data_IF_104126362112
#
_entry.id   IF_104126362112
#
_cell.length_a   1.000
_cell.length_b   1.000
_cell.length_c   1.000
_cell.angle_alpha   90.00
_cell.angle_beta   90.00
_cell.angle_gamma   90.00
#
_symmetry.space_group_name_H-M   'P 1'
#
loop_
_entity.id
_entity.type
_entity.pdbx_description
1 polymer ?
#
# COMPACT_ATOMS: atom_id res chain seq x y z
N UNK A 1 29.69 1.03 -63.59
CA UNK A 1 29.85 1.22 -62.46
C UNK A 1 28.40 1.48 -61.69
N UNK A 2 28.70 0.82 -60.54
CA UNK A 2 27.57 0.74 -59.34
C UNK A 2 27.81 1.26 -58.37
N UNK A 3 27.06 2.78 -58.34
CA UNK A 3 27.66 3.82 -57.21
C UNK A 3 27.31 3.24 -55.85
N UNK A 4 28.07 3.42 -55.06
CA UNK A 4 27.87 2.78 -53.80
C UNK A 4 26.54 3.21 -52.91
N UNK A 5 25.88 2.19 -52.48
CA UNK A 5 24.85 2.64 -51.72
C UNK A 5 24.60 3.68 -50.67
N UNK A 6 25.93 4.35 -50.06
CA UNK A 6 25.75 5.22 -49.29
C UNK A 6 26.21 6.24 -49.60
N UNK A 7 25.62 6.29 -50.70
CA UNK A 7 25.73 7.88 -51.71
C UNK A 7 24.05 8.41 -51.47
N UNK A 8 23.26 7.16 -51.32
CA UNK A 8 21.99 7.23 -51.58
C UNK A 8 20.98 7.85 -49.96
N UNK A 9 22.11 7.94 -49.08
CA UNK A 9 22.03 8.09 -47.70
C UNK A 9 21.20 9.63 -47.19
N UNK A 10 20.69 9.91 -47.22
CA UNK A 10 20.04 11.56 -47.12
C UNK A 10 20.79 11.99 -46.21
N UNK A 11 21.56 12.35 -45.68
CA UNK A 11 22.42 12.87 -44.59
C UNK A 11 21.93 14.01 -43.55
N UNK A 12 20.39 14.38 -44.17
CA UNK A 12 19.78 15.17 -43.72
C UNK A 12 18.33 14.17 -42.71
N UNK A 13 18.07 12.91 -43.18
CA UNK A 13 17.61 11.54 -42.09
C UNK A 13 18.68 11.68 -41.27
N UNK A 14 19.58 11.15 -41.52
CA UNK A 14 20.38 10.40 -40.63
C UNK A 14 20.51 10.92 -39.10
N UNK A 15 20.87 12.44 -39.24
CA UNK A 15 20.69 13.55 -37.97
C UNK A 15 19.59 13.22 -37.00
N UNK A 16 18.02 13.49 -37.56
CA UNK A 16 16.88 13.27 -37.03
C UNK A 16 17.44 11.54 -36.55
N UNK A 17 17.48 10.31 -37.57
CA UNK A 17 17.48 9.09 -36.60
C UNK A 17 18.55 9.18 -34.96
N UNK A 18 19.64 9.58 -35.59
CA UNK A 18 20.48 9.72 -34.33
C UNK A 18 20.02 10.47 -32.82
N UNK A 19 19.53 11.44 -33.63
CA UNK A 19 18.87 12.37 -32.12
C UNK A 19 17.50 11.53 -31.34
N UNK A 20 16.84 10.96 -31.92
CA UNK A 20 16.07 10.13 -32.09
C UNK A 20 16.36 8.60 -31.27
N UNK A 21 17.16 8.26 -31.58
CA UNK A 21 17.90 6.93 -30.76
C UNK A 21 18.82 7.51 -29.49
N UNK A 22 19.18 8.58 -29.73
CA UNK A 22 19.84 9.57 -28.58
C UNK A 22 18.98 9.94 -27.47
N UNK A 23 17.91 10.17 -27.88
CA UNK A 23 16.64 10.38 -26.83
C UNK A 23 16.25 9.62 -26.24
N UNK A 24 16.22 8.41 -27.02
CA UNK A 24 15.68 6.84 -26.39
C UNK A 24 15.88 6.08 -25.47
N UNK A 25 17.62 6.23 -25.90
CA UNK A 25 18.26 5.96 -25.32
C UNK A 25 18.50 6.67 -23.77
N UNK A 26 18.92 7.62 -23.76
CA UNK A 26 18.75 8.41 -21.96
C UNK A 26 17.75 8.22 -21.52
N UNK A 27 16.63 8.27 -22.22
CA UNK A 27 15.05 8.01 -21.59
C UNK A 27 15.04 6.60 -20.83
N UNK A 28 14.99 5.36 -21.79
CA UNK A 28 15.47 3.83 -21.30
C UNK A 28 16.15 4.19 -19.56
N UNK A 29 17.91 4.92 -20.10
CA UNK A 29 18.40 4.67 -18.58
C UNK A 29 18.31 5.89 -17.54
N UNK A 30 17.60 6.69 -17.87
CA UNK A 30 16.63 7.57 -16.72
C UNK A 30 15.69 6.61 -15.99
N UNK A 31 14.97 5.98 -16.73
CA UNK A 31 13.96 4.76 -16.10
C UNK A 31 14.44 3.71 -15.49
N UNK A 32 15.91 3.30 -15.82
CA UNK A 32 16.42 1.99 -15.48
C UNK A 32 16.85 2.76 -14.06
N UNK A 33 17.92 3.35 -14.20
CA UNK A 33 18.65 3.98 -13.21
C UNK A 33 17.39 4.99 -11.69
N UNK A 34 16.11 5.36 -12.49
CA UNK A 34 15.62 6.00 -11.47
C UNK A 34 14.83 5.12 -10.28
N UNK A 35 15.47 4.77 -9.84
CA UNK A 35 15.24 3.94 -7.89
C UNK A 35 13.26 4.70 -7.80
N UNK A 36 12.57 3.51 -7.48
CA UNK A 36 11.14 4.14 -6.89
C UNK A 36 11.19 5.04 -5.57
N UNK A 37 10.99 6.50 -6.54
CA UNK A 37 11.07 7.65 -5.29
C UNK A 37 10.31 7.04 -4.03
N UNK A 38 9.37 5.88 -4.15
CA UNK A 38 9.00 5.16 -2.92
C UNK A 38 9.83 4.59 -2.43
N UNK A 39 10.49 5.00 -1.63
CA UNK A 39 11.63 4.13 -0.28
C UNK A 39 10.91 3.32 0.69
N UNK A 40 10.68 2.40 0.23
CA UNK A 40 9.24 1.10 1.31
C UNK A 40 10.49 0.95 2.28
N UNK A 41 11.57 1.16 2.45
CA UNK A 41 12.58 1.26 3.83
C UNK A 41 11.74 2.19 4.80
N UNK A 42 11.12 3.45 4.46
CA UNK A 42 10.98 4.50 5.20
C UNK A 42 9.13 4.04 5.75
N UNK A 43 8.68 3.39 5.04
CA UNK A 43 7.10 2.52 5.69
C UNK A 43 7.86 1.49 7.01
N UNK A 44 8.01 2.08 7.75
CA UNK A 44 8.14 1.45 8.81
C UNK A 44 7.16 0.62 9.48
N UNK A 45 7.27 -1.28 9.62
CA UNK A 45 6.48 -2.20 9.77
C UNK A 45 5.41 -1.79 10.99
N UNK A 46 4.27 -1.50 10.71
CA UNK A 46 2.84 -1.59 11.44
C UNK A 46 3.31 -2.75 12.37
N UNK A 47 3.57 -2.37 13.53
CA UNK A 47 3.21 -3.71 14.10
C UNK A 47 1.84 -3.84 14.39
N UNK A 48 1.43 -4.96 14.32
CA UNK A 48 0.33 -5.87 14.19
C UNK A 48 0.16 -6.92 15.33
N UNK A 49 -0.47 -5.94 16.41
CA UNK A 49 -1.00 -6.81 17.75
C UNK A 49 -2.17 -7.36 17.78
N UNK A 50 -2.43 -8.35 18.06
CA UNK A 50 -3.93 -8.91 17.96
C UNK A 50 -3.90 -9.39 19.28
N UNK A 51 -5.38 -9.11 19.86
CA UNK A 51 -5.87 -9.54 21.38
C UNK A 51 -7.14 -10.11 21.10
N UNK A 52 -7.13 -10.88 22.01
CA UNK A 52 -8.43 -12.08 22.25
C UNK A 52 -9.06 -11.84 23.74
N UNK A 53 -10.41 -11.08 23.34
CA UNK A 53 -10.95 -10.87 24.07
C UNK A 53 -12.83 -11.28 24.49
N UNK A 54 -12.73 -11.51 25.68
CA UNK A 54 -14.01 -12.02 26.34
C UNK A 54 -15.36 -10.93 26.41
N UNK A 55 -16.25 -11.20 25.53
CA UNK A 55 -17.42 -10.63 25.92
C UNK A 55 -17.59 -10.53 26.95
N UNK A 56 -18.03 -9.72 27.89
CA UNK A 56 -18.65 -9.66 29.30
C UNK A 56 -20.15 -9.10 29.09
N UNK A 57 -20.91 -9.18 29.86
CA UNK A 57 -21.98 -9.04 29.76
C UNK A 57 -22.48 -7.41 30.45
N UNK A 58 -23.13 -6.60 29.48
CA UNK A 58 -23.27 -5.27 28.76
C UNK A 58 -21.76 -4.58 28.49
N UNK A 59 -21.02 -5.26 28.09
CA UNK A 59 -20.34 -5.12 26.95
C UNK A 59 -20.70 -4.68 25.27
N UNK A 60 -20.19 -3.33 24.83
CA UNK A 60 -20.54 -3.66 23.66
C UNK A 60 -18.77 -3.05 23.19
N UNK A 61 -19.41 -2.99 21.31
CA UNK A 61 -17.77 -3.18 20.74
C UNK A 61 -17.34 -1.73 20.99
N UNK A 62 -18.37 -1.00 21.18
CA UNK A 62 -17.88 0.41 21.19
C UNK A 62 -16.50 1.10 23.08
N UNK A 63 -17.63 -0.17 23.87
CA UNK A 63 -16.79 -0.19 24.87
C UNK A 63 -15.32 -0.96 25.31
N UNK A 64 -15.49 -1.92 24.56
CA UNK A 64 -14.09 -2.95 24.00
C UNK A 64 -13.12 -2.02 23.42
N UNK A 65 -13.30 -1.58 22.35
CA UNK A 65 -13.09 -0.55 21.20
C UNK A 65 -11.71 0.29 22.57
N UNK A 66 -12.75 1.06 22.92
CA UNK A 66 -12.79 2.06 24.06
C UNK A 66 -11.44 2.20 25.38
N UNK A 67 -11.72 0.65 25.31
CA UNK A 67 -10.66 0.24 26.79
C UNK A 67 -8.93 -0.17 26.12
N UNK A 68 -9.27 -0.80 24.64
CA UNK A 68 -7.94 -1.00 24.40
C UNK A 68 -7.30 0.24 23.27
N UNK A 69 -7.92 1.24 22.86
CA UNK A 69 -7.73 2.42 22.21
C UNK A 69 -6.51 3.36 22.45
N UNK A 70 -6.14 3.82 22.18
CA UNK A 70 -5.06 4.86 22.60
C UNK A 70 -5.61 6.15 22.20
N UNK A 71 -4.84 7.39 22.60
CA UNK A 71 -5.68 9.10 22.07
C UNK A 71 -5.11 9.13 20.13
N UNK A 72 -4.45 8.23 19.78
CA UNK A 72 -4.38 8.80 18.69
C UNK A 72 -4.88 7.82 17.53
N UNK A 73 -5.47 6.74 18.03
CA UNK A 73 -6.55 5.84 17.07
C UNK A 73 -7.60 5.76 16.80
N UNK A 74 -7.74 5.72 15.94
CA UNK A 74 -9.86 6.22 15.15
C UNK A 74 -10.78 4.78 15.56
N UNK A 75 -11.04 5.30 16.66
CA UNK A 75 -12.13 4.56 17.64
C UNK A 75 -13.40 3.98 16.47
N UNK A 76 -13.63 5.13 15.43
CA UNK A 76 -14.77 3.89 14.32
C UNK A 76 -14.42 3.07 13.71
N UNK A 77 -12.76 3.55 13.42
CA UNK A 77 -12.29 2.50 12.34
C UNK A 77 -11.96 0.59 13.16
N UNK A 78 -11.57 0.93 14.40
CA UNK A 78 -11.33 -0.16 15.02
C UNK A 78 -12.45 -0.59 15.44
N UNK A 79 -13.87 -0.22 15.79
CA UNK A 79 -15.02 -0.63 15.73
C UNK A 79 -15.40 -1.72 14.25
N UNK A 80 -15.30 -0.86 13.39
CA UNK A 80 -15.11 -1.24 11.86
C UNK A 80 -14.56 -2.55 11.60
N UNK A 81 -13.44 -2.29 11.83
CA UNK A 81 -12.44 -3.50 11.60
C UNK A 81 -12.52 -5.08 12.66
N UNK A 82 -12.89 -4.67 13.85
CA UNK A 82 -13.34 -5.97 14.53
C UNK A 82 -14.74 -6.80 13.97
N UNK A 83 -15.89 -6.01 13.55
CA UNK A 83 -16.73 -6.51 13.14
C UNK A 83 -16.30 -7.27 12.03
N UNK A 84 -15.50 -6.68 11.19
CA UNK A 84 -15.09 -7.60 9.72
C UNK A 84 -14.36 -8.44 10.37
N UNK A 85 -13.11 -8.52 10.68
CA UNK A 85 -12.53 -9.62 11.19
C UNK A 85 -13.14 -10.71 11.93
N UNK A 86 -13.89 -10.23 12.50
CA UNK A 86 -14.77 -11.49 13.48
C UNK A 86 -16.17 -11.94 12.51
N UNK A 87 -16.55 -11.34 11.45
CA UNK A 87 -17.35 -11.82 10.82
C UNK A 87 -18.73 -11.98 11.54
N UNK A 88 -19.08 -10.33 12.45
CA UNK A 88 -20.32 -9.78 13.05
C UNK A 88 -20.97 -9.80 12.16
N UNK A 89 -22.62 -10.09 12.58
CA UNK A 89 -23.30 -9.48 11.33
C UNK A 89 -24.28 -8.80 12.14
N UNK A 90 -24.60 -8.81 13.37
CA UNK A 90 -25.08 -8.08 13.85
C UNK A 90 -24.69 -7.27 15.25
N UNK A 91 -23.74 -6.53 15.08
CA UNK A 91 -22.96 -5.61 16.38
C UNK A 91 -23.70 -5.16 17.49
N UNK A 92 -25.26 -4.87 17.61
CA UNK A 92 -26.21 -4.51 18.74
C UNK A 92 -26.60 -5.58 19.40
N UNK A 93 -26.26 -7.32 19.05
CA UNK A 93 -26.78 -8.28 19.81
C UNK A 93 -25.66 -9.02 19.75
N UNK A 94 -24.49 -8.79 20.38
CA UNK A 94 -23.20 -10.35 20.69
C UNK A 94 -23.73 -10.26 22.29
N UNK A 95 -23.54 -11.70 21.68
CA UNK A 95 -23.97 -12.28 23.46
C UNK A 95 -22.62 -12.67 23.93
N UNK A 96 -22.76 -12.33 25.50
CA UNK A 96 -21.96 -12.62 26.69
C UNK A 96 -21.10 -13.66 26.39
N UNK A 97 -19.75 -14.00 26.58
CA UNK A 97 -19.12 -15.15 26.68
C UNK A 97 -18.17 -15.74 25.30
N UNK A 98 -18.80 -14.61 23.90
CA UNK A 98 -17.91 -14.57 22.81
C UNK A 98 -16.55 -13.92 22.73
N UNK A 99 -16.05 -14.81 22.15
CA UNK A 99 -14.56 -14.67 22.09
C UNK A 99 -14.39 -13.73 20.70
N UNK A 100 -13.80 -12.70 20.95
CA UNK A 100 -13.45 -11.99 19.64
C UNK A 100 -12.17 -11.66 19.70
N UNK A 101 -11.51 -11.46 18.14
CA UNK A 101 -9.98 -11.07 17.99
C UNK A 101 -10.16 -9.20 17.80
N UNK A 102 -9.26 -9.11 18.16
CA UNK A 102 -9.01 -7.80 17.87
C UNK A 102 -7.93 -7.32 17.21
N UNK A 103 -7.54 -7.08 16.03
CA UNK A 103 -6.63 -6.37 15.91
C UNK A 103 -6.00 -5.03 15.39
N UNK A 104 -4.72 -4.62 16.05
CA UNK A 104 -4.58 -3.26 16.31
C UNK A 104 -3.15 -3.27 15.43
N UNK A 105 -3.27 -2.01 14.46
CA UNK A 105 -1.85 -1.74 14.02
C UNK A 105 -1.41 -0.56 14.66
N UNK A 106 -0.37 -0.59 15.57
CA UNK A 106 0.54 -0.03 15.71
C UNK A 106 1.49 1.01 14.98
N UNK A 107 1.74 2.04 14.77
CA UNK A 107 2.98 2.47 14.52
C UNK A 107 4.23 2.71 15.66
N UNK A 108 5.37 1.85 15.07
CA UNK A 108 6.91 1.73 15.85
C UNK A 108 7.20 3.39 15.50
#
# INVERSE_FOLDING_TARGET
>A
MKRPIWKRIRWENVSLLMTTVAVATVGAYVIYTSKPIFDYSLVKPNHVVTYSYRIQEGDTLWSVASNIALPQDDLQRMVFKIIEDNKIKNPGAIQPGTVIQITVERKV
#
